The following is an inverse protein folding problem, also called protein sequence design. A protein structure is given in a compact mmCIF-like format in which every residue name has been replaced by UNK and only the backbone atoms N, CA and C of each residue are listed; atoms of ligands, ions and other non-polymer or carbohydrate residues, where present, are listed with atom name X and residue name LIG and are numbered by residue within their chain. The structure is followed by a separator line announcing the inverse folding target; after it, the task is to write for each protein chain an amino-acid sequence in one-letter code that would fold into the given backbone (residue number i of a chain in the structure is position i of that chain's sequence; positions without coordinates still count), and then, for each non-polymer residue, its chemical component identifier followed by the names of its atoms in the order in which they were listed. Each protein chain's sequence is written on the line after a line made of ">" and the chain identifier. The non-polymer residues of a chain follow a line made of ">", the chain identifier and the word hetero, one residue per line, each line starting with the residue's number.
data_IF_960093045893
#
_entry.id   IF_960093045893
#
_cell.length_a   1.000
_cell.length_b   1.000
_cell.length_c   1.000
_cell.angle_alpha   90.00
_cell.angle_beta   90.00
_cell.angle_gamma   90.00
#
_symmetry.space_group_name_H-M   'P 1'
#
loop_
_entity.id
_entity.type
_entity.pdbx_description
1 polymer ?
#
# COMPACT_ATOMS: atom_id res chain seq x y z
N UNK A 1 -30.83 22.73 36.99
CA UNK A 1 -29.46 22.50 37.17
C UNK A 1 -28.82 21.70 36.03
N UNK A 2 -27.88 22.49 35.48
CA UNK A 2 -27.36 22.58 33.51
C UNK A 2 -26.52 21.04 33.46
N UNK A 3 -26.55 20.93 32.73
CA UNK A 3 -26.02 19.63 32.06
C UNK A 3 -25.91 19.34 30.68
N UNK A 4 -26.03 20.51 29.55
CA UNK A 4 -25.95 20.10 27.94
C UNK A 4 -24.29 19.88 27.80
N UNK A 5 -24.34 18.39 27.46
CA UNK A 5 -22.61 18.35 26.99
C UNK A 5 -22.62 18.73 25.49
N UNK A 6 -22.32 19.41 25.55
CA UNK A 6 -21.38 19.90 24.18
C UNK A 6 -20.28 19.03 23.60
N UNK A 7 -21.27 18.08 22.51
CA UNK A 7 -20.90 16.84 21.98
C UNK A 7 -19.96 17.80 20.95
N UNK A 8 -18.31 17.75 21.05
CA UNK A 8 -17.63 18.48 20.01
C UNK A 8 -17.33 18.01 18.79
N UNK A 9 -17.93 17.97 17.64
CA UNK A 9 -18.43 17.92 16.47
C UNK A 9 -16.27 17.98 15.51
N UNK A 10 -16.34 16.70 15.08
CA UNK A 10 -15.24 16.50 14.59
C UNK A 10 -15.07 17.59 13.43
N UNK A 11 -14.52 18.45 13.50
CA UNK A 11 -14.07 19.08 12.42
C UNK A 11 -12.84 18.78 11.55
N UNK A 12 -13.11 18.09 10.19
CA UNK A 12 -11.92 17.55 9.60
C UNK A 12 -10.88 19.02 9.76
N UNK A 13 -10.00 18.52 9.43
CA UNK A 13 -8.94 19.88 10.50
C UNK A 13 -8.32 19.99 8.22
N UNK A 14 -8.66 21.11 7.69
CA UNK A 14 -8.38 21.22 6.59
C UNK A 14 -7.12 20.86 6.37
N UNK A 15 -6.65 20.76 5.40
CA UNK A 15 -5.26 20.13 4.90
C UNK A 15 -4.41 20.82 4.06
N UNK A 16 -3.47 21.74 4.97
CA UNK A 16 -2.91 22.82 4.73
C UNK A 16 -1.60 22.69 3.54
N UNK A 17 -1.99 23.34 2.43
CA UNK A 17 -1.31 23.39 1.10
C UNK A 17 0.03 23.59 1.36
N UNK A 18 1.00 22.74 2.14
CA UNK A 18 2.48 22.62 2.38
C UNK A 18 2.90 21.68 1.24
N UNK A 19 1.83 21.31 0.16
CA UNK A 19 1.37 20.01 -0.94
C UNK A 19 2.92 18.98 -0.84
N UNK A 20 3.48 19.52 -1.44
CA UNK A 20 4.72 18.53 -2.46
C UNK A 20 6.14 17.94 -1.75
N UNK A 21 6.24 18.67 -0.70
CA UNK A 21 7.45 17.86 -0.20
C UNK A 21 6.91 16.77 0.96
N UNK A 22 5.70 17.04 1.96
CA UNK A 22 5.09 16.56 2.85
C UNK A 22 4.56 15.52 2.02
N UNK A 23 3.77 15.66 0.68
CA UNK A 23 3.32 14.27 0.10
C UNK A 23 4.68 13.69 -0.17
N UNK A 24 5.36 13.94 -0.78
CA UNK A 24 6.95 13.24 -1.02
C UNK A 24 7.33 12.17 0.15
N UNK A 25 7.53 12.92 1.16
CA UNK A 25 8.12 12.49 2.59
C UNK A 25 7.33 10.91 3.01
N UNK A 26 5.76 11.42 3.11
CA UNK A 26 4.22 10.95 3.44
C UNK A 26 4.81 9.33 2.34
N UNK A 27 4.09 9.91 1.04
CA UNK A 27 4.92 8.71 -0.04
C UNK A 27 6.18 7.41 0.91
N UNK A 28 7.25 8.24 0.48
CA UNK A 28 8.17 7.38 0.92
C UNK A 28 8.45 6.33 2.22
N UNK A 29 7.35 6.86 3.17
CA UNK A 29 7.56 6.72 4.70
C UNK A 29 6.56 5.46 4.20
N UNK A 30 5.42 5.86 3.82
CA UNK A 30 4.66 4.48 3.16
C UNK A 30 5.41 3.43 2.43
N UNK A 31 5.72 3.55 1.65
CA UNK A 31 6.69 2.80 0.50
C UNK A 31 7.69 1.95 1.57
N UNK A 32 8.22 2.78 2.72
CA UNK A 32 9.33 1.73 3.55
C UNK A 32 8.46 1.14 4.25
N UNK A 33 7.33 2.10 5.06
CA UNK A 33 6.36 0.76 5.75
C UNK A 33 5.48 -0.23 5.11
N UNK A 34 5.54 0.01 3.72
CA UNK A 34 5.21 -1.62 2.52
C UNK A 34 6.26 -2.63 2.74
N UNK A 35 7.41 -2.06 2.05
CA UNK A 35 8.97 -2.67 2.24
C UNK A 35 8.78 -3.77 3.39
N UNK A 36 9.05 -3.00 4.72
CA UNK A 36 8.81 -4.17 5.97
C UNK A 36 8.23 -4.90 5.69
N UNK A 37 7.16 -4.61 5.83
CA UNK A 37 5.54 -6.05 5.76
C UNK A 37 5.91 -6.56 4.37
N UNK A 38 6.39 -6.58 3.40
CA UNK A 38 6.87 -7.56 2.44
C UNK A 38 7.77 -8.41 2.79
N UNK A 39 8.98 -8.02 3.15
CA UNK A 39 9.90 -8.41 3.75
C UNK A 39 9.84 -9.75 4.69
N UNK A 40 8.75 -9.16 5.99
CA UNK A 40 7.90 -10.30 7.15
C UNK A 40 7.29 -11.08 6.09
N UNK A 41 6.43 -10.98 5.05
CA UNK A 41 6.07 -11.89 3.96
C UNK A 41 6.96 -12.77 3.89
N UNK A 42 7.64 -12.65 3.30
CA UNK A 42 8.70 -13.11 2.41
C UNK A 42 10.03 -13.83 3.55
N UNK A 43 9.90 -13.60 4.58
CA UNK A 43 10.84 -14.53 5.73
C UNK A 43 9.51 -15.40 6.52
N UNK A 44 8.34 -15.59 5.96
CA UNK A 44 7.70 -16.94 6.54
C UNK A 44 8.07 -18.22 4.89
N UNK A 45 7.49 -19.14 5.24
CA UNK A 45 7.67 -20.44 4.14
C UNK A 45 6.13 -20.25 3.14
N UNK A 46 6.41 -20.54 2.00
CA UNK A 46 5.15 -20.37 0.71
C UNK A 46 4.15 -21.69 1.94
N UNK A 47 4.22 -22.75 2.43
CA UNK A 47 3.41 -23.83 2.88
C UNK A 47 2.68 -23.58 4.16
N UNK A 48 3.21 -21.87 5.03
CA UNK A 48 2.53 -21.27 5.89
C UNK A 48 1.49 -19.90 5.70
N UNK A 49 1.34 -20.18 4.00
CA UNK A 49 1.05 -18.94 3.71
C UNK A 49 -0.17 -19.39 2.86
N UNK A 50 -1.74 -19.21 3.64
CA UNK A 50 -2.78 -19.78 2.86
C UNK A 50 -4.07 -18.52 3.76
N UNK A 51 -5.08 -18.81 3.35
CA UNK A 51 -6.04 -17.99 3.84
C UNK A 51 -6.28 -18.15 5.34
N UNK A 52 -6.45 -16.59 6.13
CA UNK A 52 -6.27 -17.04 7.33
C UNK A 52 -4.88 -17.00 8.48
N UNK A 53 -3.99 -17.37 7.48
CA UNK A 53 -2.77 -17.12 8.05
C UNK A 53 -2.28 -15.32 8.64
N UNK A 54 -1.61 -14.82 9.80
CA UNK A 54 -0.86 -13.87 9.64
C UNK A 54 -0.56 -12.99 8.50
N UNK A 55 0.40 -13.98 7.92
CA UNK A 55 1.19 -13.87 6.41
C UNK A 55 0.45 -13.19 5.29
N UNK A 56 -0.81 -14.09 5.17
CA UNK A 56 -1.59 -13.96 4.07
C UNK A 56 -2.61 -12.32 4.74
N UNK A 57 -2.52 -11.84 6.02
CA UNK A 57 -2.87 -10.57 6.20
C UNK A 57 -2.43 -9.37 6.13
N UNK A 58 -0.91 -9.71 6.46
CA UNK A 58 -0.25 -9.08 6.12
C UNK A 58 0.34 -8.63 4.71
N UNK A 59 -0.16 -9.59 4.08
CA UNK A 59 -0.12 -9.43 2.74
C UNK A 59 -1.20 -9.05 1.87
N UNK A 60 -2.21 -9.14 2.57
CA UNK A 60 -3.83 -8.33 2.01
C UNK A 60 -3.50 -6.71 1.87
N UNK A 61 -2.84 -6.54 3.48
CA UNK A 61 -2.91 -5.22 3.80
C UNK A 61 -2.38 -4.59 2.99
N UNK A 62 -0.40 -5.03 2.61
CA UNK A 62 0.21 -4.85 1.58
C UNK A 62 -0.04 -4.34 0.42
N UNK A 63 -1.33 -5.50 0.01
CA UNK A 63 -1.85 -4.97 -1.45
C UNK A 63 -2.87 -3.82 -1.41
N UNK A 64 -3.69 -3.99 -0.60
CA UNK A 64 -4.88 -2.63 -0.25
C UNK A 64 -3.64 -1.89 -0.17
N UNK A 65 -2.61 -1.57 0.52
CA UNK A 65 -2.07 0.11 0.55
C UNK A 65 -1.07 0.27 -0.33
N UNK A 66 -0.42 -0.42 -1.54
CA UNK A 66 0.05 -0.06 -2.74
C UNK A 66 -1.10 0.00 -3.68
N UNK A 67 -1.78 -0.53 -3.66
CA UNK A 67 -3.48 0.05 -4.96
C UNK A 67 -3.56 1.79 -4.30
N UNK A 68 -3.99 1.87 -3.31
CA UNK A 68 -4.31 3.27 -2.69
C UNK A 68 -3.39 4.17 -2.81
N UNK A 69 -1.70 3.54 -2.17
CA UNK A 69 -0.82 4.66 -3.29
C UNK A 69 -1.50 4.94 -4.76
N UNK A 70 -1.62 3.73 -5.40
CA UNK A 70 -2.10 4.39 -7.21
C UNK A 70 -3.24 4.74 -7.61
N UNK A 71 -3.83 5.15 -6.77
CA UNK A 71 -5.07 5.82 -6.81
C UNK A 71 -5.14 7.43 -6.29
N UNK A 72 -4.54 7.97 -5.51
CA UNK A 72 -3.99 8.98 -5.16
C UNK A 72 -3.57 9.87 -6.03
N UNK A 73 -4.28 11.04 -6.68
CA UNK A 73 -3.45 12.00 -7.83
C UNK A 73 -2.74 12.98 -7.26
N UNK A 74 -2.18 12.84 -6.22
CA UNK A 74 -1.01 13.60 -5.58
C UNK A 74 0.27 13.39 -5.31
N UNK A 75 -0.16 11.67 -5.60
CA UNK A 75 1.37 10.76 -5.96
C UNK A 75 1.41 10.33 -7.28
N UNK A 76 0.60 10.86 -7.85
CA UNK A 76 0.75 10.35 -9.75
C UNK A 76 2.02 10.54 -10.46
N UNK A 77 2.94 12.05 -9.88
CA UNK A 77 4.30 12.26 -10.47
C UNK A 77 5.43 11.58 -9.75
N UNK A 78 5.23 11.10 -8.67
CA UNK A 78 5.91 10.37 -8.01
C UNK A 78 6.26 9.00 -8.43
N UNK A 79 5.11 8.38 -9.11
CA UNK A 79 4.96 6.74 -9.59
C UNK A 79 5.20 6.27 -10.49
N UNK A 80 5.74 7.29 -12.19
CA UNK A 80 5.57 7.39 -13.12
C UNK A 80 6.55 5.85 -13.64
N UNK A 81 7.21 5.44 -13.09
CA UNK A 81 8.21 4.05 -13.09
C UNK A 81 7.09 2.81 -13.03
N UNK A 82 5.94 2.76 -12.75
CA UNK A 82 5.12 1.32 -12.36
C UNK A 82 4.03 1.57 -13.83
N UNK A 83 3.92 0.70 -14.33
CA UNK A 83 3.37 0.36 -15.89
C UNK A 83 1.80 0.57 -15.17
N UNK A 84 0.70 1.07 -16.37
CA UNK A 84 -0.59 0.71 -16.43
C UNK A 84 -1.20 -0.05 -15.80
N UNK A 85 -0.24 -1.75 -16.38
CA UNK A 85 -0.80 -3.37 -16.39
C UNK A 85 -0.29 -3.45 -14.72
N UNK A 86 0.56 -3.02 -14.42
CA UNK A 86 1.34 -3.31 -12.87
C UNK A 86 0.06 -2.82 -12.27
N UNK A 87 -0.20 -1.44 -12.12
CA UNK A 87 -0.96 -0.62 -11.56
C UNK A 87 -2.62 -1.45 -11.48
N UNK A 88 -2.79 -1.97 -13.00
CA UNK A 88 -4.12 -2.88 -13.14
C UNK A 88 -3.93 -4.34 -12.61
N UNK A 89 -3.28 -4.59 -12.30
CA UNK A 89 -2.73 -6.32 -11.73
C UNK A 89 -3.02 -5.88 -10.33
N UNK A 90 -2.31 -5.02 -9.48
CA UNK A 90 -2.03 -4.68 -8.17
C UNK A 90 -3.73 -4.26 -7.73
N UNK A 91 -4.09 -3.30 -8.28
CA UNK A 91 -5.92 -3.21 -8.57
C UNK A 91 -6.79 -4.31 -8.12
N UNK A 92 -6.57 -4.99 -9.10
CA UNK A 92 -7.27 -6.58 -9.70
C UNK A 92 -6.83 -7.35 -7.95
N UNK A 93 -5.58 -7.29 -7.71
CA UNK A 93 -5.30 -8.22 -6.46
C UNK A 93 -6.42 -7.34 -5.28
N UNK A 94 -6.15 -6.49 -4.99
CA UNK A 94 -6.80 -5.76 -3.90
C UNK A 94 -7.95 -5.82 -4.11
N UNK A 95 -8.84 -5.99 -5.28
CA UNK A 95 -10.73 -5.72 -5.28
C UNK A 95 -10.53 -7.63 -4.93
N UNK A 96 -10.21 -8.27 -4.98
CA UNK A 96 -10.09 -9.51 -4.54
C UNK A 96 -9.86 -10.07 -3.43
N UNK A 97 -9.06 -9.36 -2.53
CA UNK A 97 -8.18 -9.66 -0.99
C UNK A 97 -9.65 -8.71 -0.46
N UNK A 98 -9.50 -7.59 -0.49
CA UNK A 98 -10.62 -6.47 0.12
C UNK A 98 -12.01 -7.37 -0.09
N UNK A 99 -12.48 -8.45 -0.65
CA UNK A 99 -14.00 -8.81 -1.11
C UNK A 99 -13.91 -10.63 -0.39
N UNK A 100 -13.67 -10.93 0.87
CA UNK A 100 -13.32 -12.14 1.09
C UNK A 100 -14.94 -13.08 0.85
N UNK A 101 -15.76 -12.46 0.09
CA UNK A 101 -16.84 -13.82 -0.37
C UNK A 101 -17.40 -14.30 -1.26
N UNK A 102 -16.72 -14.06 -2.37
CA UNK A 102 -17.12 -14.12 -3.85
C UNK A 102 -16.03 -15.17 -4.74
N UNK A 103 -15.06 -14.89 -4.50
CA UNK A 103 -13.65 -15.54 -5.12
C UNK A 103 -12.34 -15.90 -3.76
N UNK A 104 -12.26 -16.79 -3.69
CA UNK A 104 -10.89 -17.10 -3.18
C UNK A 104 -9.74 -16.89 -3.95
N UNK A 105 -8.44 -16.22 -3.48
CA UNK A 105 -8.04 -16.20 -4.01
C UNK A 105 -6.86 -16.96 -4.52
N UNK A 106 -6.19 -17.25 -5.53
CA UNK A 106 -5.02 -18.76 -5.47
C UNK A 106 -3.96 -17.94 -4.42
N UNK A 107 -3.68 -18.96 -3.57
CA UNK A 107 -2.69 -18.23 -2.77
C UNK A 107 -1.46 -18.37 -3.41
N UNK A 108 -0.67 -19.33 -3.97
CA UNK A 108 0.46 -19.19 -5.00
C UNK A 108 0.54 -18.19 -5.92
N UNK A 109 -0.45 -17.43 -6.03
CA UNK A 109 -0.54 -16.46 -7.51
C UNK A 109 -0.10 -14.97 -6.44
N UNK A 110 -0.67 -15.22 -5.52
CA UNK A 110 -0.74 -14.06 -4.16
C UNK A 110 0.41 -14.07 -3.62
N UNK A 111 1.01 -15.14 -3.16
CA UNK A 111 2.44 -15.32 -2.84
C UNK A 111 3.55 -14.53 -3.80
N UNK A 112 3.25 -15.28 -4.62
CA UNK A 112 4.19 -15.10 -6.29
C UNK A 112 3.89 -13.15 -6.14
N UNK A 113 2.66 -12.62 -6.24
CA UNK A 113 2.75 -11.31 -6.26
C UNK A 113 3.26 -10.80 -4.99
N UNK A 114 3.30 -10.52 -3.95
CA UNK A 114 3.80 -10.23 -2.91
C UNK A 114 5.20 -10.17 -2.69
N UNK A 115 6.03 -11.60 -2.99
CA UNK A 115 7.45 -12.05 -2.37
C UNK A 115 8.03 -11.70 -3.36
N UNK A 116 7.88 -11.62 -4.71
CA UNK A 116 8.46 -11.33 -6.50
C UNK A 116 7.88 -10.10 -6.89
N UNK A 117 6.71 -9.68 -7.00
CA UNK A 117 6.01 -8.57 -7.96
C UNK A 117 6.34 -7.21 -7.30
N UNK A 118 5.74 -7.34 -6.06
CA UNK A 118 5.72 -6.44 -5.20
C UNK A 118 7.29 -5.98 -5.14
N UNK A 119 7.63 -6.27 -4.50
CA UNK A 119 9.55 -6.17 -3.93
C UNK A 119 9.93 -5.40 -5.23
N UNK A 120 9.78 -5.78 -6.20
CA UNK A 120 10.66 -5.39 -7.65
C UNK A 120 9.94 -3.98 -8.06
N UNK A 121 8.78 -3.47 -7.85
CA UNK A 121 7.77 -2.19 -8.06
C UNK A 121 8.32 -1.69 -6.80
N UNK A 122 8.23 -1.70 -6.01
CA UNK A 122 9.37 -1.03 -4.71
C UNK A 122 10.68 -0.56 -4.79
N UNK A 123 11.30 -1.44 -5.22
CA UNK A 123 12.74 -1.11 -5.97
C UNK A 123 13.03 -0.12 -6.34
N UNK A 124 11.94 -0.17 -7.77
CA UNK A 124 11.49 1.41 -8.39
C UNK A 124 11.77 2.01 -8.16
N UNK A 125 10.29 2.27 -7.38
CA UNK A 125 10.31 3.49 -7.10
C UNK A 125 10.69 4.03 -5.48
N UNK A 126 11.60 3.37 -4.97
CA UNK A 126 12.28 3.68 -4.00
C UNK A 126 13.98 4.27 -4.47
N UNK A 127 14.06 3.59 -5.95
CA UNK A 127 15.53 3.85 -6.42
C UNK A 127 15.50 5.37 -7.12
N UNK A 128 14.20 5.70 -7.51
CA UNK A 128 13.79 6.86 -8.47
C UNK A 128 14.30 8.08 -7.30
N UNK A 129 13.59 7.72 -6.26
CA UNK A 129 13.93 9.07 -4.99
C UNK A 129 15.99 8.91 -4.52
N UNK A 130 16.45 8.02 -4.30
CA UNK A 130 17.68 8.24 -4.31
C UNK A 130 18.48 8.72 -5.41
N UNK A 131 17.79 8.59 -6.72
CA UNK A 131 17.63 9.38 -7.79
C UNK A 131 17.49 11.46 -7.84
N UNK A 132 16.62 11.33 -7.10
CA UNK A 132 15.75 12.45 -7.48
C UNK A 132 16.95 13.63 -6.17
N UNK A 133 17.16 12.90 -5.30
CA UNK A 133 17.71 13.71 -3.90
C UNK A 133 19.02 13.97 -4.49
N UNK A 134 19.85 13.65 -5.80
CA UNK A 134 21.17 14.60 -5.86
C UNK A 134 21.34 15.03 -6.94
N UNK A 135 20.08 16.11 -7.46
CA UNK A 135 20.19 16.91 -8.39
C UNK A 135 19.99 18.06 -7.61
#
# INVERSE_FOLDING_TARGET
>A
MSGDGEVRRFAPRQRRAAGASHDRENLMRELQAIRRRVQAVAATSRDAFHDGSDAYDIASMVIIRLAALFERPEFASYLTDVTREERQAISTTRNIAAHTGYRSMNDDLFWLAVTHRVPRILERLMEEDGAAGRR
#
